data_IF_099228885292
#
_entry.id   IF_099228885292
#
_cell.length_a   1.000
_cell.length_b   1.000
_cell.length_c   1.000
_cell.angle_alpha   90.00
_cell.angle_beta   90.00
_cell.angle_gamma   90.00
#
_symmetry.space_group_name_H-M   'P 1'
#
loop_
_entity.id
_entity.type
_entity.pdbx_description
1 polymer ?
#
# COMPACT_ATOMS: atom_id res chain seq x y z
N UNK A 1 4.64 25.34 -46.76
CA UNK A 1 5.22 25.94 -45.36
C UNK A 1 4.19 25.25 -44.21
N UNK A 2 5.62 24.58 -43.05
CA UNK A 2 5.02 23.63 -42.32
C UNK A 2 4.81 24.68 -41.49
N UNK A 3 3.82 23.85 -40.65
CA UNK A 3 2.77 25.07 -39.46
C UNK A 3 3.84 24.68 -38.35
N UNK A 4 4.42 23.65 -37.73
CA UNK A 4 5.37 23.12 -36.75
C UNK A 4 6.82 23.20 -36.74
N UNK A 5 6.72 24.55 -36.34
CA UNK A 5 8.78 24.69 -36.14
C UNK A 5 8.91 23.88 -34.27
N UNK A 6 9.54 22.99 -34.86
CA UNK A 6 10.07 21.88 -33.75
C UNK A 6 10.90 22.36 -32.88
N UNK A 7 11.89 23.35 -33.27
CA UNK A 7 12.87 23.89 -32.66
C UNK A 7 12.36 25.03 -31.67
N UNK A 8 11.36 25.63 -31.82
CA UNK A 8 10.26 26.91 -30.84
C UNK A 8 9.38 25.78 -29.73
N UNK A 9 9.56 25.01 -30.12
CA UNK A 9 8.13 24.10 -29.33
C UNK A 9 9.57 23.42 -28.32
N UNK A 10 10.55 22.90 -28.38
CA UNK A 10 11.35 22.54 -27.89
C UNK A 10 12.41 23.79 -26.82
N UNK A 11 12.47 24.57 -27.10
CA UNK A 11 12.94 25.93 -26.41
C UNK A 11 12.07 26.67 -25.57
N UNK A 12 10.49 26.60 -25.95
CA UNK A 12 9.33 26.59 -24.81
C UNK A 12 9.39 25.66 -23.94
N UNK A 13 9.71 23.98 -24.41
CA UNK A 13 9.42 23.37 -23.11
C UNK A 13 10.95 23.25 -22.16
N UNK A 14 11.94 23.89 -22.34
CA UNK A 14 12.86 24.42 -21.69
C UNK A 14 13.27 25.08 -20.78
N UNK A 15 12.22 26.58 -21.51
CA UNK A 15 12.02 27.69 -20.33
C UNK A 15 10.97 27.32 -19.09
N UNK A 16 10.44 26.88 -19.81
CA UNK A 16 9.19 26.06 -18.34
C UNK A 16 9.87 25.31 -17.68
N UNK A 17 10.86 24.31 -18.31
CA UNK A 17 11.30 23.14 -16.84
C UNK A 17 12.38 23.87 -16.23
N UNK A 18 13.27 24.84 -16.58
CA UNK A 18 14.05 25.86 -16.07
C UNK A 18 13.18 26.70 -15.01
N UNK A 19 12.31 27.28 -15.28
CA UNK A 19 11.37 28.44 -14.84
C UNK A 19 10.68 27.62 -13.54
N UNK A 20 10.91 26.18 -13.08
CA UNK A 20 10.65 25.52 -11.88
C UNK A 20 11.13 25.63 -11.06
N UNK A 21 11.42 27.05 -10.55
CA UNK A 21 11.44 27.63 -9.19
C UNK A 21 10.83 26.74 -8.13
N UNK A 22 12.22 25.98 -7.59
CA UNK A 22 11.36 24.96 -6.51
C UNK A 22 10.12 25.55 -5.57
N UNK A 23 9.15 25.20 -5.61
CA UNK A 23 8.74 25.59 -4.41
C UNK A 23 9.16 25.31 -2.91
N UNK A 24 9.44 26.58 -1.91
CA UNK A 24 10.09 26.14 -1.25
C UNK A 24 9.03 26.14 0.18
N UNK A 25 7.99 25.30 -0.21
CA UNK A 25 7.54 23.97 0.66
C UNK A 25 8.44 23.73 1.56
N UNK A 26 8.87 23.78 2.30
CA UNK A 26 9.70 23.32 3.48
C UNK A 26 8.49 21.75 3.80
N UNK A 27 9.20 21.11 3.05
CA UNK A 27 8.77 19.39 3.11
C UNK A 27 8.80 19.39 4.95
N UNK A 28 7.84 19.03 5.49
CA UNK A 28 7.99 18.76 6.94
C UNK A 28 8.61 17.57 6.89
N UNK A 29 9.57 17.84 7.64
CA UNK A 29 10.72 17.25 8.31
C UNK A 29 10.05 15.79 8.27
N UNK A 30 8.63 15.43 8.97
CA UNK A 30 7.85 14.51 9.57
C UNK A 30 7.16 13.83 8.75
N UNK A 31 7.73 13.73 7.14
CA UNK A 31 7.33 13.05 5.98
C UNK A 31 7.49 11.41 5.93
N UNK A 32 6.83 10.76 7.00
CA UNK A 32 6.73 9.19 7.10
C UNK A 32 7.07 8.92 8.04
N UNK A 33 7.47 9.36 9.02
CA UNK A 33 7.54 8.56 10.97
C UNK A 33 5.87 8.97 11.47
N UNK A 34 5.86 7.56 12.01
CA UNK A 34 4.46 7.80 12.54
C UNK A 34 4.25 8.59 13.99
N UNK A 35 3.86 9.71 14.37
CA UNK A 35 3.74 10.61 15.95
C UNK A 35 3.73 9.28 16.62
N UNK A 36 3.49 8.23 16.72
CA UNK A 36 3.18 7.23 17.57
C UNK A 36 4.71 6.88 17.91
N UNK A 37 4.90 7.02 19.79
CA UNK A 37 5.52 6.27 20.23
C UNK A 37 5.92 4.33 19.79
N UNK A 38 7.15 4.12 19.62
CA UNK A 38 7.63 2.91 19.02
C UNK A 38 6.59 1.54 18.98
N UNK A 39 6.76 1.40 20.76
CA UNK A 39 6.02 0.46 21.03
C UNK A 39 4.60 0.64 20.85
N UNK A 40 3.97 1.52 20.86
CA UNK A 40 2.50 2.11 21.00
C UNK A 40 2.45 1.28 19.39
N UNK A 41 3.21 2.15 18.59
CA UNK A 41 3.31 1.12 16.71
C UNK A 41 3.56 -0.15 16.63
N UNK A 42 4.23 -0.61 17.34
CA UNK A 42 4.58 -2.16 17.10
C UNK A 42 3.47 -2.95 17.72
N UNK A 43 2.44 -2.58 18.71
CA UNK A 43 1.49 -2.79 19.30
C UNK A 43 -0.03 -2.70 18.03
N UNK A 44 0.24 -1.54 17.94
CA UNK A 44 -1.02 -1.59 16.62
C UNK A 44 -0.48 -2.39 15.31
N UNK A 45 0.45 -1.85 14.76
CA UNK A 45 0.82 -3.33 13.86
C UNK A 45 0.26 -4.55 14.03
N UNK A 46 0.94 -4.86 15.15
CA UNK A 46 0.29 -6.91 15.65
C UNK A 46 -0.73 -7.05 15.04
N UNK A 47 -1.94 -5.48 15.59
CA UNK A 47 -3.42 -6.03 15.26
C UNK A 47 -3.77 -5.71 13.58
N UNK A 48 -2.87 -4.84 13.10
CA UNK A 48 -3.18 -5.00 11.63
C UNK A 48 -2.89 -5.50 11.05
N UNK A 49 -1.67 -6.50 11.27
CA UNK A 49 -1.04 -7.89 10.82
C UNK A 49 -1.96 -9.08 10.70
N UNK A 50 -3.34 -8.89 11.33
CA UNK A 50 -4.20 -10.25 11.24
C UNK A 50 -4.57 -10.36 10.02
N UNK A 51 -5.13 -11.45 9.79
CA UNK A 51 -6.03 -11.94 8.61
C UNK A 51 -7.27 -11.45 8.10
N UNK A 52 -8.13 -10.99 9.05
CA UNK A 52 -9.50 -9.78 8.73
C UNK A 52 -9.27 -8.86 9.35
N UNK A 53 -9.75 -7.70 8.72
CA UNK A 53 -9.63 -5.85 9.32
C UNK A 53 -10.43 -6.16 10.40
N UNK A 54 -9.58 -5.96 11.70
CA UNK A 54 -10.59 -5.95 13.06
C UNK A 54 -11.67 -4.30 12.93
N UNK A 55 -12.70 -4.52 12.96
CA UNK A 55 -13.18 -3.12 13.56
C UNK A 55 -12.38 -2.22 14.47
N UNK A 56 -12.13 -0.61 13.80
CA UNK A 56 -11.60 0.50 14.54
C UNK A 56 -11.69 0.48 15.96
N UNK A 57 -12.58 0.04 16.37
CA UNK A 57 -13.58 -0.03 17.95
C UNK A 57 -12.65 -0.97 18.51
N UNK A 58 -12.44 -2.13 18.38
CA UNK A 58 -11.78 -3.52 18.94
C UNK A 58 -10.45 -3.22 18.51
N UNK A 59 -9.64 -2.47 17.92
CA UNK A 59 -8.20 -2.12 17.77
C UNK A 59 -8.27 -1.51 18.85
N UNK A 60 -9.04 0.40 19.16
CA UNK A 60 -9.03 0.97 19.85
C UNK A 60 -9.08 0.55 21.59
N UNK A 61 -10.03 -0.42 21.57
CA UNK A 61 -10.41 -1.56 22.72
C UNK A 61 -9.13 -2.36 23.53
N UNK A 62 -8.25 -2.68 21.98
CA UNK A 62 -7.46 -3.68 22.64
C UNK A 62 -5.83 -2.84 22.74
N UNK A 63 -5.43 -1.64 22.41
CA UNK A 63 -4.86 -0.74 22.87
C UNK A 63 -5.02 0.00 24.23
N UNK A 64 -5.68 0.40 24.78
CA UNK A 64 -6.44 1.36 25.60
C UNK A 64 -5.81 0.61 27.53
N UNK A 65 -5.82 -0.84 27.31
CA UNK A 65 -4.93 -1.04 28.66
C UNK A 65 -3.46 -1.19 28.35
N UNK A 66 -3.25 -1.41 26.75
CA UNK A 66 -1.29 -0.96 26.84
C UNK A 66 -1.04 0.48 26.94
N UNK A 67 -2.03 1.52 26.42
CA UNK A 67 -1.77 2.24 26.66
C UNK A 67 -1.69 3.02 27.99
N UNK A 68 -2.74 3.06 28.90
CA UNK A 68 -3.08 3.25 30.01
C UNK A 68 -1.66 2.59 30.88
N UNK A 69 -0.77 1.28 30.79
CA UNK A 69 -0.37 0.90 31.75
C UNK A 69 1.42 1.39 31.00
N UNK A 70 1.70 1.98 30.41
CA UNK A 70 2.73 2.52 29.56
C UNK A 70 2.50 4.30 29.71
N UNK A 71 1.64 4.76 29.89
CA UNK A 71 1.31 6.24 30.50
C UNK A 71 1.19 7.07 28.57
N UNK A 72 0.57 6.23 27.91
CA UNK A 72 0.35 6.81 26.83
C UNK A 72 -0.80 7.26 26.27
N UNK A 73 -1.10 8.42 25.78
CA UNK A 73 -2.47 8.79 25.69
C UNK A 73 -3.25 7.69 23.95
N UNK A 74 -3.96 7.33 24.39
CA UNK A 74 -4.94 6.59 23.00
C UNK A 74 -5.05 7.38 21.94
N UNK A 75 -4.42 6.19 20.99
CA UNK A 75 -4.52 7.07 19.47
C UNK A 75 -6.29 7.66 18.96
N UNK A 76 -6.06 8.67 18.28
CA UNK A 76 -7.58 8.73 17.30
C UNK A 76 -7.60 7.64 16.28
N UNK A 77 -9.01 7.46 15.82
CA UNK A 77 -9.52 7.10 14.62
C UNK A 77 -8.47 7.22 13.61
N UNK A 78 -8.54 8.52 13.62
CA UNK A 78 -7.37 9.51 12.40
C UNK A 78 -5.94 8.80 12.38
N UNK A 79 -5.50 8.77 13.61
CA UNK A 79 -4.07 8.15 13.53
C UNK A 79 -3.96 6.55 13.44
N UNK A 80 -5.09 5.72 13.47
CA UNK A 80 -5.20 4.28 13.13
C UNK A 80 -5.80 4.37 11.89
N UNK A 81 -6.36 4.99 11.11
CA UNK A 81 -6.12 5.02 9.63
C UNK A 81 -5.02 5.25 8.78
N UNK A 82 -4.36 6.37 9.46
CA UNK A 82 -3.21 6.61 8.88
C UNK A 82 -2.02 5.93 9.34
N UNK A 83 -2.00 4.87 10.20
CA UNK A 83 -1.62 3.99 10.15
C UNK A 83 -0.88 2.58 9.30
N UNK A 84 -2.24 2.39 9.04
CA UNK A 84 -3.10 1.64 8.64
C UNK A 84 -2.62 1.55 6.73
N UNK A 85 -2.44 2.95 6.09
CA UNK A 85 -2.48 2.97 4.82
C UNK A 85 -0.61 3.49 4.90
N UNK A 86 0.45 3.16 6.07
CA UNK A 86 1.72 3.51 5.87
C UNK A 86 2.56 2.28 6.61
N UNK A 87 1.70 1.35 7.71
CA UNK A 87 2.64 -0.15 8.07
C UNK A 87 3.09 -0.52 7.42
N UNK A 88 3.94 -1.15 6.76
CA UNK A 88 4.14 -2.18 6.17
C UNK A 88 3.63 -3.54 6.24
N UNK A 89 2.97 -3.98 5.48
CA UNK A 89 2.36 -5.42 5.03
C UNK A 89 2.88 -6.44 5.27
N UNK A 90 2.44 -7.58 4.97
CA UNK A 90 3.11 -8.77 4.62
C UNK A 90 4.26 -8.39 3.68
N UNK A 91 5.12 -9.67 3.66
CA UNK A 91 6.23 -9.86 2.63
C UNK A 91 6.65 -11.14 2.70
N UNK A 92 6.59 -11.78 1.82
CA UNK A 92 6.62 -12.63 1.13
C UNK A 92 8.22 -13.50 0.43
N UNK A 93 8.94 -14.24 0.57
CA UNK A 93 10.27 -14.71 -0.13
C UNK A 93 9.69 -15.51 -1.54
N UNK A 94 10.29 -15.10 -2.47
CA UNK A 94 9.25 -15.42 -3.90
C UNK A 94 9.65 -17.13 -4.21
N UNK A 95 10.79 -17.84 -3.41
CA UNK A 95 10.67 -19.08 -3.59
C UNK A 95 9.80 -19.91 -2.58
N UNK A 96 8.81 -19.39 -1.83
CA UNK A 96 7.68 -20.14 -0.91
C UNK A 96 6.50 -19.98 -1.10
N UNK A 97 6.23 -19.08 -2.55
CA UNK A 97 5.16 -18.62 -3.39
C UNK A 97 4.95 -19.81 -4.05
N UNK A 98 3.49 -20.22 -4.28
CA UNK A 98 3.27 -21.53 -5.32
C UNK A 98 3.47 -20.86 -6.49
N UNK A 99 3.85 -21.72 -7.33
CA UNK A 99 4.40 -21.75 -8.45
C UNK A 99 3.50 -20.86 -9.50
N UNK A 100 2.40 -20.49 -9.64
CA UNK A 100 1.78 -19.85 -10.36
C UNK A 100 1.79 -18.43 -9.79
N UNK A 101 1.74 -18.34 -8.53
CA UNK A 101 1.86 -17.05 -8.08
C UNK A 101 3.18 -16.31 -8.56
N UNK A 102 4.55 -17.09 -8.46
CA UNK A 102 5.95 -16.73 -8.75
C UNK A 102 5.47 -16.42 -10.52
N UNK A 103 4.55 -17.10 -11.68
CA UNK A 103 4.92 -16.97 -12.87
C UNK A 103 4.01 -15.46 -13.07
N UNK A 104 3.00 -15.28 -12.07
CA UNK A 104 2.10 -13.74 -11.81
C UNK A 104 3.39 -12.60 -12.20
N UNK A 105 4.25 -13.21 -11.24
CA UNK A 105 5.60 -12.00 -10.88
C UNK A 105 6.30 -11.88 -11.53
N UNK A 106 6.27 -12.24 -12.62
CA UNK A 106 7.09 -12.37 -14.02
C UNK A 106 7.89 -11.26 -13.93
N UNK A 107 7.68 -9.63 -13.70
CA UNK A 107 8.34 -8.58 -13.84
C UNK A 107 9.24 -8.39 -12.63
N UNK A 108 8.80 -9.02 -11.69
CA UNK A 108 10.02 -8.63 -10.68
C UNK A 108 11.11 -9.54 -10.41
N UNK A 109 12.04 -8.92 -10.01
CA UNK A 109 13.06 -9.96 -9.92
C UNK A 109 13.33 -10.75 -9.17
N UNK A 110 14.26 -11.58 -9.39
CA UNK A 110 14.34 -13.11 -8.52
C UNK A 110 14.67 -13.02 -6.95
N UNK A 111 15.16 -11.66 -7.04
CA UNK A 111 16.36 -11.36 -5.30
C UNK A 111 14.85 -10.59 -4.67
N UNK A 112 14.81 -11.05 -3.58
CA UNK A 112 14.00 -10.49 -2.21
C UNK A 112 12.61 -10.28 -1.51
N UNK A 113 12.72 -10.26 -0.54
CA UNK A 113 11.07 -9.65 -0.46
C UNK A 113 10.13 -9.09 -0.85
N UNK A 114 9.39 -9.36 -1.25
CA UNK A 114 8.06 -9.24 -2.19
C UNK A 114 6.75 -8.29 -1.04
N UNK A 115 6.38 -7.12 -1.23
CA UNK A 115 5.54 -6.51 -0.57
C UNK A 115 4.39 -7.24 -1.01
N UNK A 116 3.31 -7.88 0.16
CA UNK A 116 1.94 -8.65 0.09
C UNK A 116 1.16 -7.65 -1.16
N UNK A 117 0.91 -6.30 -0.41
CA UNK A 117 0.37 -5.73 -1.82
C UNK A 117 0.55 -5.78 -3.09
N UNK A 118 1.90 -5.57 -3.36
CA UNK A 118 2.58 -6.45 -4.85
C UNK A 118 2.06 -7.90 -5.02
N UNK A 119 2.53 -8.77 -4.43
CA UNK A 119 1.81 -10.28 -4.59
C UNK A 119 0.25 -10.10 -5.34
N UNK A 120 -0.50 -9.34 -4.58
CA UNK A 120 -2.18 -9.35 -4.01
C UNK A 120 -2.25 -8.43 -5.88
N UNK A 121 -1.41 -7.33 -6.30
CA UNK A 121 -1.79 -6.30 -7.30
C UNK A 121 -1.29 -7.57 -8.48
N UNK A 122 -0.13 -8.20 -8.98
CA UNK A 122 0.26 -9.25 -9.72
C UNK A 122 -0.80 -10.25 -10.22
N UNK A 123 -0.92 -10.69 -8.71
CA UNK A 123 -1.58 -12.14 -8.97
C UNK A 123 -3.33 -11.57 -9.71
N UNK A 124 -3.78 -10.86 -9.24
CA UNK A 124 -5.18 -10.32 -9.77
C UNK A 124 -5.26 -9.63 -10.82
N UNK A 125 -3.92 -8.69 -11.67
CA UNK A 125 -4.31 -8.30 -12.64
C UNK A 125 -3.06 -8.93 -14.06
N UNK A 126 -1.93 -9.80 -13.27
CA UNK A 126 -1.13 -10.68 -14.67
C UNK A 126 -1.85 -11.90 -14.83
N UNK A 127 -1.99 -12.47 -13.23
CA UNK A 127 -2.24 -14.41 -12.75
C UNK A 127 -3.35 -15.00 -13.19
N UNK A 128 -3.14 -16.29 -12.88
CA UNK A 128 -4.31 -17.36 -13.67
C UNK A 128 -5.45 -17.22 -12.71
N UNK A 129 -6.20 -18.21 -12.65
CA UNK A 129 -7.65 -18.24 -11.75
C UNK A 129 -6.62 -19.07 -10.44
N UNK A 130 -5.76 -19.74 -10.15
CA UNK A 130 -5.00 -20.29 -9.42
C UNK A 130 -4.77 -18.91 -8.10
N UNK A 131 -3.51 -18.38 -9.29
CA UNK A 131 -3.11 -17.29 -8.64
C UNK A 131 -3.82 -16.27 -7.85
N UNK A 132 -4.66 -15.55 -8.54
CA UNK A 132 -6.01 -14.76 -8.07
C UNK A 132 -6.97 -15.80 -7.06
N UNK A 133 -7.17 -16.60 -6.82
CA UNK A 133 -7.43 -17.52 -5.77
C UNK A 133 -6.80 -17.19 -4.77
N UNK A 134 -5.24 -17.69 -4.63
CA UNK A 134 -4.72 -16.81 -3.49
C UNK A 134 -4.51 -15.55 -3.28
N UNK A 135 -4.61 -14.57 -4.27
CA UNK A 135 -4.67 -13.05 -3.89
C UNK A 135 -5.64 -12.70 -2.93
N UNK A 136 -6.97 -13.64 -3.47
CA UNK A 136 -8.17 -13.35 -2.80
C UNK A 136 -8.32 -14.02 -1.39
N UNK A 137 -7.60 -14.73 -0.95
CA UNK A 137 -7.06 -15.27 0.01
C UNK A 137 -6.24 -14.02 1.32
N UNK A 138 -5.65 -13.90 0.71
CA UNK A 138 -3.99 -12.71 1.38
C UNK A 138 -4.87 -12.18 2.69
N UNK A 139 -3.71 -11.47 3.61
CA UNK A 139 -4.28 -10.68 4.49
C UNK A 139 -5.11 -9.65 3.89
N UNK A 140 -5.84 -8.96 4.77
CA UNK A 140 -7.05 -8.01 4.36
C UNK A 140 -6.07 -6.69 4.27
N UNK A 141 -4.89 -5.98 4.81
CA UNK A 141 -3.62 -5.32 5.06
C UNK A 141 -3.09 -5.41 3.71
N UNK A 142 -2.96 -6.46 3.00
CA UNK A 142 -2.64 -6.41 1.75
C UNK A 142 -2.76 -6.19 0.69
N UNK A 143 -4.44 -6.61 0.52
CA UNK A 143 -5.63 -6.43 -0.27
C UNK A 143 -5.75 -5.02 0.21
N UNK A 144 -6.45 -4.15 1.29
CA UNK A 144 -6.26 -2.75 1.03
C UNK A 144 -5.21 -2.08 0.84
N UNK A 145 -3.68 -2.38 0.50
CA UNK A 145 -2.77 -1.86 -0.18
C UNK A 145 -3.03 -1.45 -1.45
N UNK A 146 -3.27 -2.97 -2.25
CA UNK A 146 -3.40 -3.17 -3.22
C UNK A 146 -4.28 -2.59 -4.16
N UNK A 147 -5.53 -2.41 -3.53
CA UNK A 147 -6.47 -1.33 -4.37
C UNK A 147 -6.29 -0.01 -4.70
N UNK A 148 -5.01 0.72 -3.52
CA UNK A 148 -4.57 1.66 -3.81
C UNK A 148 -3.25 2.04 -4.76
N UNK A 149 -2.88 0.75 -4.71
CA UNK A 149 -1.64 0.79 -6.43
C UNK A 149 -2.66 1.38 -7.30
N UNK A 150 -1.75 1.67 -8.57
CA UNK A 150 -1.96 2.18 -9.59
C UNK A 150 -1.60 1.18 -10.66
N UNK A 151 -2.02 1.01 -11.61
CA UNK A 151 -2.26 0.52 -13.04
C UNK A 151 -2.90 -0.93 -13.20
N UNK A 152 -4.35 -1.10 -12.28
CA UNK A 152 -5.18 -1.74 -12.35
C UNK A 152 -6.05 -2.04 -13.72
N UNK A 153 -6.21 -2.88 -14.43
CA UNK A 153 -6.78 -3.63 -15.43
C UNK A 153 -8.45 -2.83 -15.29
N UNK A 154 -9.11 -2.51 -15.66
CA UNK A 154 -10.75 -2.40 -15.15
C UNK A 154 -11.04 -4.15 -14.63
N UNK A 155 -11.38 -4.87 -15.23
CA UNK A 155 -12.01 -6.07 -15.15
C UNK A 155 -11.53 -6.59 -13.58
N UNK A 156 -9.82 -6.36 -13.63
CA UNK A 156 -9.11 -6.82 -12.11
C UNK A 156 -9.26 -5.66 -10.96
N UNK A 157 -9.42 -4.69 -11.26
CA UNK A 157 -10.33 -4.16 -10.37
C UNK A 157 -11.69 -4.03 -9.90
N UNK A 158 -12.38 -4.50 -10.60
CA UNK A 158 -13.75 -5.00 -10.35
C UNK A 158 -13.54 -5.93 -9.83
N UNK A 159 -13.04 -7.18 -9.30
CA UNK A 159 -12.44 -8.10 -9.21
C UNK A 159 -11.94 -8.16 -7.73
N UNK A 160 -10.98 -7.18 -7.14
CA UNK A 160 -10.80 -6.88 -6.35
C UNK A 160 -11.74 -6.38 -5.56
N UNK A 161 -12.53 -5.03 -5.78
CA UNK A 161 -13.62 -4.73 -5.31
C UNK A 161 -14.54 -5.68 -5.09
N UNK A 162 -14.95 -6.71 -5.66
CA UNK A 162 -15.71 -7.84 -4.68
C UNK A 162 -14.84 -8.34 -3.71
N UNK A 163 -13.74 -8.68 -3.79
CA UNK A 163 -12.97 -9.27 -2.91
C UNK A 163 -13.57 -8.79 -1.53
N UNK A 164 -13.21 -7.29 -1.74
CA UNK A 164 -13.17 -6.43 -0.49
C UNK A 164 -14.92 -6.39 -0.27
N UNK A 165 -15.43 -6.40 -0.91
CA UNK A 165 -16.79 -6.18 -0.32
C UNK A 165 -17.42 -7.47 0.27
N UNK A 166 -16.85 -8.92 -0.26
CA UNK A 166 -17.63 -9.80 0.58
C UNK A 166 -16.91 -10.05 1.95
N UNK A 167 -15.33 -10.22 1.92
CA UNK A 167 -14.40 -9.66 2.82
C UNK A 167 -14.62 -8.72 3.94
N UNK A 168 -15.73 -7.16 3.72
CA UNK A 168 -15.65 -6.17 4.67
C UNK A 168 -14.35 -5.51 4.78
N UNK A 169 -13.55 -4.99 3.81
CA UNK A 169 -12.55 -4.71 4.07
C UNK A 169 -12.75 -3.10 3.39
#
# INVERSE_FOLDING_TARGET
>A
MSLFNLESSLEDARRRFDERTESSRRGRSDRGVSRLPGPLSEQLRKLLLSQERPPVREILASLEPFCRREGYRPPSRATIYRVMERSPGHSYEMGDLPPEVQRALYNLGDEGRIPGHQVAFYCLNHGCARASSFAAGMPWLDLYQAARTRGWRQRSRGLLGAILAVRRI
#
